data_IF_658153415293
#
_entry.id   IF_658153415293
#
_cell.length_a   1.000
_cell.length_b   1.000
_cell.length_c   1.000
_cell.angle_alpha   90.00
_cell.angle_beta   90.00
_cell.angle_gamma   90.00
#
_symmetry.space_group_name_H-M   'P 1'
#
loop_
_entity.id
_entity.type
_entity.pdbx_description
1 polymer ?
#
# COMPACT_ATOMS: atom_id res chain seq x y z
N UNK A 1 -1.36 -9.86 34.69
CA UNK A 1 -1.63 -8.30 34.11
C UNK A 1 -1.20 -9.13 32.65
N UNK A 2 -2.23 -8.74 31.88
CA UNK A 2 -1.68 -9.25 30.60
C UNK A 2 -1.68 -8.11 29.60
N UNK A 3 -0.04 -8.19 28.72
CA UNK A 3 0.05 -7.49 27.89
C UNK A 3 0.31 -8.05 26.49
N UNK A 4 -0.11 -6.93 25.70
CA UNK A 4 -0.14 -7.23 24.16
C UNK A 4 0.96 -7.31 23.70
N UNK A 5 1.40 -8.48 22.50
CA UNK A 5 2.30 -9.19 21.94
C UNK A 5 2.49 -8.38 20.72
N UNK A 6 1.49 -7.90 19.83
CA UNK A 6 1.46 -7.55 18.49
C UNK A 6 0.83 -5.81 18.99
N UNK A 7 0.66 -4.42 17.97
CA UNK A 7 -0.14 -3.63 17.98
C UNK A 7 -1.62 -3.79 18.38
N UNK A 8 -2.25 -3.34 19.26
CA UNK A 8 -3.64 -3.71 19.45
C UNK A 8 -4.76 -2.60 18.36
N UNK A 9 -5.16 -2.84 17.97
CA UNK A 9 -6.38 -1.75 17.02
C UNK A 9 -6.93 -0.90 18.02
N UNK A 10 -6.94 0.49 18.22
CA UNK A 10 -7.61 1.71 18.87
C UNK A 10 -6.90 2.41 19.44
N UNK A 11 -5.46 2.26 19.27
CA UNK A 11 -4.53 3.34 19.35
C UNK A 11 -3.98 4.36 18.44
N UNK A 12 -4.46 5.81 19.21
CA UNK A 12 -4.17 7.00 17.45
C UNK A 12 -2.36 6.95 17.24
N UNK A 13 -1.65 6.63 18.00
CA UNK A 13 -0.08 6.45 17.49
C UNK A 13 0.24 5.40 16.86
N UNK A 14 -0.56 4.14 16.82
CA UNK A 14 -0.49 2.80 15.83
C UNK A 14 0.03 3.01 14.93
N UNK A 15 -1.22 4.12 14.41
CA UNK A 15 -0.99 4.09 12.85
C UNK A 15 0.08 5.12 12.04
N UNK A 16 0.64 5.89 12.96
CA UNK A 16 2.62 6.51 12.75
C UNK A 16 3.09 5.72 12.62
N UNK A 17 3.37 5.05 13.74
CA UNK A 17 4.12 4.02 14.00
C UNK A 17 4.66 3.17 12.97
N UNK A 18 3.02 1.83 12.74
CA UNK A 18 3.48 1.41 11.48
C UNK A 18 3.63 2.27 9.93
N UNK A 19 3.25 3.09 9.93
CA UNK A 19 3.72 4.07 8.64
C UNK A 19 4.91 4.47 8.37
N UNK A 20 5.86 4.66 9.90
CA UNK A 20 7.27 4.49 10.25
C UNK A 20 7.77 3.86 9.35
N UNK A 21 7.60 2.76 10.34
CA UNK A 21 7.74 1.20 9.84
C UNK A 21 8.03 0.62 8.64
N UNK A 22 7.00 0.95 8.14
CA UNK A 22 6.38 0.27 6.34
C UNK A 22 7.20 1.71 5.23
N UNK A 23 7.78 2.69 5.89
CA UNK A 23 8.19 3.66 5.46
C UNK A 23 9.90 3.40 5.02
N UNK A 24 9.94 2.70 6.28
CA UNK A 24 11.46 2.43 6.10
C UNK A 24 11.63 0.96 5.63
N UNK A 25 10.78 0.25 5.40
CA UNK A 25 11.20 -0.94 4.89
C UNK A 25 10.88 -0.66 3.31
N UNK A 26 10.45 -0.11 3.24
CA UNK A 26 10.04 0.33 1.39
C UNK A 26 11.21 1.94 1.10
N UNK A 27 11.80 1.99 1.96
CA UNK A 27 13.10 3.56 1.16
C UNK A 27 13.60 3.24 0.52
N UNK A 28 13.71 2.04 -0.01
CA UNK A 28 15.07 1.32 -0.76
C UNK A 28 14.10 1.24 -2.28
N UNK A 29 12.76 1.46 -2.04
CA UNK A 29 12.08 0.89 -3.11
C UNK A 29 10.84 2.43 -3.64
N UNK A 30 11.49 3.55 -4.29
CA UNK A 30 11.03 4.80 -4.84
C UNK A 30 9.53 4.89 -5.42
N UNK A 31 9.35 3.54 -6.16
CA UNK A 31 8.28 3.56 -7.44
C UNK A 31 7.46 3.11 -6.32
N UNK A 32 7.57 2.57 -4.57
CA UNK A 32 6.21 2.43 -3.72
C UNK A 32 5.71 3.50 -3.38
N UNK A 33 4.63 3.81 -3.40
CA UNK A 33 3.78 5.00 -2.54
C UNK A 33 3.13 4.22 -1.11
N UNK A 34 2.95 4.71 -0.44
CA UNK A 34 2.36 4.39 0.97
C UNK A 34 1.82 5.38 1.59
N UNK A 35 0.31 4.96 1.69
CA UNK A 35 -0.57 5.92 2.65
C UNK A 35 -1.43 4.99 3.68
N UNK A 36 -1.32 5.49 4.22
CA UNK A 36 -2.08 4.93 5.89
C UNK A 36 -1.29 3.07 5.33
N UNK A 37 -2.22 1.81 5.30
CA UNK A 37 -2.41 0.43 5.20
C UNK A 37 -2.06 0.47 3.71
N UNK A 38 -1.91 0.98 3.22
CA UNK A 38 -2.42 0.50 1.78
C UNK A 38 -1.04 1.15 0.36
N UNK A 39 -0.23 0.33 0.14
CA UNK A 39 1.01 0.36 -0.75
C UNK A 39 0.42 0.34 -2.35
N UNK A 40 0.79 1.38 -2.78
CA UNK A 40 0.86 1.41 -4.21
C UNK A 40 1.96 1.61 -4.85
N UNK A 41 2.00 0.09 -5.91
CA UNK A 41 3.19 -0.68 -7.01
C UNK A 41 2.85 -0.21 -8.56
N UNK A 42 3.53 0.82 -9.06
CA UNK A 42 3.76 1.44 -10.28
C UNK A 42 5.11 0.96 -11.00
N UNK A 43 4.68 0.90 -12.24
CA UNK A 43 5.96 0.23 -13.38
C UNK A 43 5.26 0.90 -14.82
N UNK A 44 6.36 0.87 -16.01
CA UNK A 44 5.99 1.40 -17.45
C UNK A 44 5.83 0.39 -17.68
N UNK A 45 6.00 -0.79 -17.39
CA UNK A 45 6.11 -2.23 -18.27
C UNK A 45 5.49 -3.62 -17.05
N UNK A 46 4.95 -4.54 -17.30
CA UNK A 46 4.40 -5.25 -16.53
C UNK A 46 5.52 -6.14 -15.84
N UNK A 47 6.57 -6.24 -17.23
CA UNK A 47 7.89 -7.08 -16.87
C UNK A 47 8.45 -6.17 -14.81
N UNK A 48 8.81 -4.81 -15.34
CA UNK A 48 9.17 -3.96 -14.53
C UNK A 48 8.42 -4.10 -13.17
N UNK A 49 7.22 -3.80 -13.15
CA UNK A 49 6.10 -3.98 -12.30
C UNK A 49 6.00 -5.40 -11.42
N UNK A 50 5.96 -6.33 -11.94
CA UNK A 50 6.33 -8.00 -11.42
C UNK A 50 7.50 -8.18 -11.08
N UNK A 51 8.87 -7.30 -11.30
CA UNK A 51 9.76 -7.30 -10.21
C UNK A 51 9.87 -6.19 -9.25
N UNK A 52 8.92 -4.94 -9.43
CA UNK A 52 8.72 -4.35 -8.68
C UNK A 52 8.44 -4.77 -7.29
N UNK A 53 6.96 -5.58 -7.51
CA UNK A 53 6.10 -6.31 -6.80
C UNK A 53 6.55 -7.25 -5.88
N UNK A 54 7.63 -8.27 -6.32
CA UNK A 54 8.17 -9.12 -5.85
C UNK A 54 9.24 -8.56 -4.77
N UNK A 55 9.72 -7.14 -5.41
CA UNK A 55 10.89 -6.81 -4.24
C UNK A 55 9.67 -6.40 -2.81
N UNK A 56 8.76 -5.68 -3.03
CA UNK A 56 8.06 -5.14 -2.55
C UNK A 56 7.84 -6.27 -1.50
N UNK A 57 6.97 -7.47 -2.07
CA UNK A 57 6.83 -8.65 -1.72
C UNK A 57 8.04 -9.15 -0.23
N UNK A 58 8.92 -9.61 -0.79
CA UNK A 58 10.11 -9.86 -0.04
C UNK A 58 10.87 -8.85 0.75
N UNK A 59 10.75 -7.81 0.81
CA UNK A 59 10.74 -6.63 1.74
C UNK A 59 10.05 -6.58 2.96
N UNK A 60 8.58 -6.64 2.75
CA UNK A 60 7.46 -6.74 3.83
C UNK A 60 8.09 -8.76 4.12
N UNK A 61 8.07 -9.52 3.70
CA UNK A 61 8.09 -10.80 4.62
C UNK A 61 9.56 -11.37 5.44
N UNK A 62 10.68 -10.11 4.96
CA UNK A 62 11.47 -10.44 5.92
C UNK A 62 11.42 -9.51 6.95
N UNK A 63 10.87 -8.20 6.72
CA UNK A 63 10.59 -7.30 8.07
C UNK A 63 8.79 -8.02 8.88
N UNK A 64 8.74 -9.60 8.92
CA UNK A 64 7.64 -10.21 9.35
C UNK A 64 6.47 -9.49 9.41
N UNK A 65 5.82 -8.73 8.30
CA UNK A 65 4.44 -7.88 7.76
C UNK A 65 4.12 -8.96 6.85
N UNK A 66 2.72 -8.79 6.93
CA UNK A 66 2.12 -10.00 6.38
C UNK A 66 0.39 -9.35 5.20
N UNK A 67 1.14 -9.51 4.08
CA UNK A 67 0.01 -8.54 3.20
C UNK A 67 -1.68 -9.62 3.26
N UNK A 68 -2.60 -8.65 3.29
CA UNK A 68 -4.10 -9.43 3.27
C UNK A 68 -4.37 -9.52 1.90
N UNK A 69 -3.98 -10.89 1.23
CA UNK A 69 -4.25 -11.35 -0.01
C UNK A 69 -5.90 -10.61 -0.38
N UNK A 70 -6.61 -11.34 0.17
CA UNK A 70 -8.16 -10.57 -0.51
C UNK A 70 -8.48 -9.26 -0.06
N UNK A 71 -7.18 -8.40 0.29
CA UNK A 71 -7.54 -6.86 -0.38
C UNK A 71 -6.58 -6.49 -1.36
N UNK A 72 -5.66 -7.25 -2.01
CA UNK A 72 -4.63 -7.00 -2.88
C UNK A 72 -5.30 -7.03 -4.63
N UNK A 73 -4.62 -6.15 -5.02
CA UNK A 73 -5.16 -5.83 -6.32
C UNK A 73 -4.48 -6.27 -7.66
N UNK A 74 -3.88 -7.29 -8.00
CA UNK A 74 -2.33 -7.57 -8.87
C UNK A 74 -2.74 -6.72 -10.09
N UNK A 75 -1.72 -6.32 -10.92
CA UNK A 75 -1.79 -6.51 -12.61
C UNK A 75 -2.70 -5.90 -13.38
N UNK A 76 -3.49 -4.93 -12.74
CA UNK A 76 -4.86 -4.16 -13.18
C UNK A 76 -4.44 -3.20 -13.82
N UNK A 77 -4.32 -2.83 -15.12
CA UNK A 77 -4.32 -1.42 -15.61
C UNK A 77 -4.74 -0.04 -14.99
N UNK A 78 -6.07 -0.40 -14.40
CA UNK A 78 -6.25 0.73 -13.38
C UNK A 78 -6.43 0.16 -12.31
N UNK A 79 -6.16 1.06 -11.19
CA UNK A 79 -6.41 0.84 -9.61
C UNK A 79 -6.74 1.96 -8.89
N UNK A 80 -8.25 1.21 -8.16
CA UNK A 80 -8.52 2.66 -7.02
C UNK A 80 -7.98 2.89 -6.14
N UNK A 81 -7.21 3.84 -5.72
CA UNK A 81 -6.29 4.46 -4.58
C UNK A 81 -6.72 5.59 -3.98
N UNK A 82 -7.37 5.48 -3.10
CA UNK A 82 -7.62 7.26 -1.58
C UNK A 82 -8.20 7.68 -2.60
N UNK A 83 -9.65 7.02 -3.21
CA UNK A 83 -10.48 7.99 -4.15
C UNK A 83 -9.82 8.43 -5.27
N UNK A 84 -8.97 7.87 -5.78
CA UNK A 84 -8.99 8.37 -6.76
C UNK A 84 -8.58 6.97 -7.55
N UNK A 85 -8.60 7.45 -9.00
CA UNK A 85 -8.34 6.19 -10.23
C UNK A 85 -7.04 6.36 -10.60
N UNK A 86 -5.98 5.76 -10.31
CA UNK A 86 -5.02 5.58 -11.08
C UNK A 86 -5.01 4.59 -12.29
N UNK A 87 -4.56 5.25 -13.87
CA UNK A 87 -4.59 4.79 -14.64
C UNK A 87 -3.55 5.24 -15.41
N UNK A 88 -3.11 4.43 -16.80
CA UNK A 88 -1.75 4.45 -17.45
C UNK A 88 -1.49 6.44 -18.11
N UNK A 89 -2.90 6.70 -17.93
CA UNK A 89 -3.42 8.39 -18.22
C UNK A 89 -3.12 9.07 -17.56
N UNK A 90 -2.71 8.87 -16.25
CA UNK A 90 -2.89 9.54 -14.64
C UNK A 90 -3.31 9.18 -13.81
N UNK A 91 -3.41 10.44 -12.59
CA UNK A 91 -4.63 10.27 -11.83
C UNK A 91 -5.58 11.03 -11.91
N UNK A 92 -6.93 10.01 -11.82
CA UNK A 92 -8.26 10.77 -11.85
C UNK A 92 -9.00 10.98 -10.76
N UNK A 93 -9.65 11.69 -10.14
CA UNK A 93 -10.75 11.99 -9.10
C UNK A 93 -11.72 10.78 -9.37
N UNK A 94 -12.04 9.87 -8.43
CA UNK A 94 -13.09 8.55 -8.37
C UNK A 94 -14.25 10.05 -8.65
N UNK A 95 -15.49 9.93 -9.40
CA UNK A 95 -16.29 10.61 -9.79
C UNK A 95 -17.52 10.10 -8.51
N UNK A 96 -17.41 9.09 -7.48
CA UNK A 96 -18.28 9.23 -6.70
C UNK A 96 -18.07 9.56 -5.33
N UNK A 97 -16.84 10.35 -5.30
CA UNK A 97 -16.90 11.93 -4.69
C UNK A 97 -17.43 13.07 -4.91
N UNK A 98 -18.31 12.93 -5.91
CA UNK A 98 -18.43 13.90 -7.12
C UNK A 98 -20.07 14.32 -6.57
N UNK A 99 -20.50 13.24 -6.23
CA UNK A 99 -22.31 13.09 -5.78
C UNK A 99 -22.30 13.32 -3.66
N UNK A 100 -21.53 14.57 -3.50
CA UNK A 100 -22.70 15.00 -2.57
C UNK A 100 -23.93 16.04 -2.83
N UNK A 101 -25.14 14.96 -2.92
CA UNK A 101 -26.27 15.61 -3.04
C UNK A 101 -27.06 15.44 -1.49
#
# INVERSE_FOLDING_TARGET
>A
LFQYKMMPFGLDSISTVFQRELSRVLSNITVAKLFQDDILIFGKDKKEHDCIMRKVLQALMDNGLTVKEQKCKFGKQHVEYLGHKISENGIRPKISHVKAI
#
